data_IF_807711971090
#
_entry.id   IF_807711971090
#
_cell.length_a   1.000
_cell.length_b   1.000
_cell.length_c   1.000
_cell.angle_alpha   90.00
_cell.angle_beta   90.00
_cell.angle_gamma   90.00
#
_symmetry.space_group_name_H-M   'P 1'
#
loop_
_entity.id
_entity.type
_entity.pdbx_description
1 polymer ?
#
# COMPACT_ATOMS: atom_id res chain seq x y z
N UNK A 1 -12.84 8.38 9.40
CA UNK A 1 -11.93 7.06 9.95
C UNK A 1 -10.78 7.77 9.95
N UNK A 2 -9.90 6.99 10.90
CA UNK A 2 -8.48 7.39 11.25
C UNK A 2 -7.50 6.24 11.30
N UNK A 3 -6.68 7.29 10.72
CA UNK A 3 -5.40 6.56 10.41
C UNK A 3 -4.26 6.27 11.45
N UNK A 4 -3.63 5.09 11.85
CA UNK A 4 -2.86 4.52 12.83
C UNK A 4 -1.81 4.41 12.30
N UNK A 5 -0.54 4.70 13.48
CA UNK A 5 1.24 4.96 13.48
C UNK A 5 0.92 3.77 14.80
N UNK A 6 1.49 2.74 14.40
CA UNK A 6 2.13 1.87 15.45
C UNK A 6 3.51 1.76 15.15
N UNK A 7 4.22 1.89 16.80
CA UNK A 7 5.35 2.06 17.15
C UNK A 7 6.70 2.82 16.23
N UNK A 8 6.23 3.69 15.69
CA UNK A 8 6.49 4.41 14.53
C UNK A 8 7.27 3.02 13.21
N UNK A 9 6.84 2.47 13.11
CA UNK A 9 7.39 1.62 12.22
C UNK A 9 6.14 0.84 10.80
N UNK A 10 4.79 1.18 11.26
CA UNK A 10 3.40 0.68 10.54
C UNK A 10 2.63 1.96 10.45
N UNK A 11 2.51 2.72 9.54
CA UNK A 11 1.24 3.12 8.95
C UNK A 11 0.34 2.95 8.25
N UNK A 12 -1.01 2.45 8.90
CA UNK A 12 -2.33 2.30 8.33
C UNK A 12 -2.61 3.71 8.04
N UNK A 13 -3.09 3.41 6.68
CA UNK A 13 -3.91 5.42 6.26
C UNK A 13 -4.98 4.98 6.27
N UNK A 14 -5.84 3.69 7.07
CA UNK A 14 -7.32 3.35 6.13
C UNK A 14 -7.65 3.97 5.13
N UNK A 15 -8.57 4.08 4.44
CA UNK A 15 -8.93 4.72 3.02
C UNK A 15 -8.83 5.98 2.61
N UNK A 16 -7.63 6.75 2.84
CA UNK A 16 -7.20 8.20 3.28
C UNK A 16 -5.76 8.47 2.38
N UNK A 17 -5.63 9.09 1.28
CA UNK A 17 -3.99 9.86 0.77
C UNK A 17 -4.05 10.96 1.29
N UNK A 18 -4.52 11.56 2.52
CA UNK A 18 -4.34 12.99 2.68
C UNK A 18 -2.86 13.21 3.03
N UNK A 19 -2.14 15.12 2.88
CA UNK A 19 -1.14 15.44 2.74
C UNK A 19 -0.43 15.48 4.37
N UNK A 20 -1.68 15.22 5.42
CA UNK A 20 -0.77 15.46 6.52
C UNK A 20 -0.31 13.62 6.87
N UNK A 21 -0.49 12.97 6.23
CA UNK A 21 -0.03 11.41 6.33
C UNK A 21 1.47 11.02 5.42
N UNK A 22 2.06 12.20 4.95
CA UNK A 22 3.40 12.28 4.33
C UNK A 22 4.67 12.94 5.48
N UNK A 23 4.07 13.39 6.83
CA UNK A 23 4.32 13.34 7.81
C UNK A 23 5.37 12.05 8.46
N UNK A 24 5.14 10.95 7.52
CA UNK A 24 5.98 9.62 8.14
C UNK A 24 5.97 9.16 6.70
N UNK A 25 6.76 9.87 5.93
CA UNK A 25 7.57 9.75 4.98
C UNK A 25 8.57 9.00 5.32
N UNK A 26 8.95 8.16 4.61
CA UNK A 26 10.11 7.02 5.14
C UNK A 26 9.62 6.12 6.03
N UNK A 27 8.69 5.77 6.56
CA UNK A 27 7.92 4.55 7.55
C UNK A 27 8.36 3.06 6.89
N UNK A 28 9.19 2.62 7.83
CA UNK A 28 9.35 0.76 7.50
C UNK A 28 8.33 0.15 6.86
N UNK A 29 6.62 0.36 7.02
CA UNK A 29 5.65 -0.46 6.22
C UNK A 29 4.72 0.66 6.27
N UNK A 30 4.29 1.01 5.19
CA UNK A 30 2.37 1.36 4.52
C UNK A 30 1.58 0.51 4.05
N UNK A 31 0.80 -0.36 5.04
CA UNK A 31 -0.08 -0.31 4.73
C UNK A 31 -1.00 -0.12 3.74
N UNK A 32 -0.82 -0.39 2.18
CA UNK A 32 -1.45 0.58 1.14
C UNK A 32 -2.45 -0.06 0.88
N UNK A 33 -3.76 0.59 0.66
CA UNK A 33 -5.13 0.62 -0.25
C UNK A 33 -4.96 0.75 -1.77
N UNK A 34 -4.99 -0.29 -2.13
CA UNK A 34 -4.59 -0.67 -3.54
C UNK A 34 -5.87 -0.86 -4.47
N UNK A 35 -7.14 -0.56 -3.96
CA UNK A 35 -8.17 -0.74 -4.56
C UNK A 35 -9.84 -0.12 -3.73
N UNK A 36 -10.64 1.03 -4.78
CA UNK A 36 -11.54 1.00 -3.86
C UNK A 36 -12.12 1.80 -5.28
N UNK A 37 -14.06 1.90 -5.01
CA UNK A 37 -14.52 3.02 -5.57
C UNK A 37 -13.94 4.25 -5.75
N UNK A 38 -13.85 5.05 -6.87
CA UNK A 38 -13.09 5.71 -8.01
C UNK A 38 -11.52 5.59 -7.35
N UNK A 39 -10.76 5.17 -6.61
CA UNK A 39 -9.32 5.18 -6.56
C UNK A 39 -8.69 4.58 -7.78
N UNK A 40 -7.62 5.17 -8.55
CA UNK A 40 -6.80 4.92 -9.77
C UNK A 40 -5.68 4.86 -9.34
N UNK A 41 -5.19 4.37 -10.27
CA UNK A 41 -3.27 3.42 -9.97
C UNK A 41 -2.40 4.79 -9.92
N UNK A 42 -3.05 5.67 -10.79
CA UNK A 42 -2.30 6.87 -10.65
C UNK A 42 -2.14 7.93 -9.24
N UNK A 43 -3.46 7.94 -8.53
CA UNK A 43 -3.18 8.67 -7.27
C UNK A 43 -2.71 7.28 -6.46
N UNK A 44 -2.48 6.30 -6.28
CA UNK A 44 -2.07 5.60 -5.61
C UNK A 44 -0.22 5.36 -6.18
N UNK A 45 -0.18 5.71 -7.28
CA UNK A 45 1.30 5.75 -7.27
C UNK A 45 2.05 7.30 -6.83
N UNK A 46 1.30 8.10 -6.84
CA UNK A 46 1.89 9.67 -6.82
C UNK A 46 1.81 9.64 -5.24
N UNK A 47 0.81 8.82 -3.95
CA UNK A 47 1.24 8.70 -2.97
C UNK A 47 2.35 7.98 -2.47
N UNK A 48 2.82 6.69 -3.03
CA UNK A 48 3.62 6.22 -2.85
C UNK A 48 4.84 6.63 -3.06
N UNK A 49 4.95 7.25 -4.37
CA UNK A 49 6.04 7.84 -4.85
C UNK A 49 6.63 9.02 -3.73
N UNK A 50 5.75 9.99 -3.04
CA UNK A 50 5.67 11.06 -1.74
C UNK A 50 5.74 10.44 -0.56
N UNK A 51 5.42 9.65 -0.63
CA UNK A 51 5.41 8.38 0.58
C UNK A 51 6.56 7.57 0.99
N UNK A 52 7.77 7.23 0.02
CA UNK A 52 8.63 6.70 0.28
C UNK A 52 8.90 5.62 1.12
N UNK A 53 8.30 4.72 1.35
CA UNK A 53 8.39 3.72 2.63
C UNK A 53 9.52 2.55 2.23
N UNK A 54 9.49 1.73 2.97
CA UNK A 54 10.77 0.88 3.07
C UNK A 54 9.99 -0.24 2.30
N UNK A 55 8.58 -0.87 2.71
CA UNK A 55 7.76 -1.71 1.80
C UNK A 55 6.79 -1.72 2.07
N UNK A 56 5.80 -2.27 1.65
CA UNK A 56 4.44 -2.48 1.23
C UNK A 56 3.31 -3.28 1.33
N UNK A 57 2.42 -3.05 2.04
CA UNK A 57 1.72 -4.50 2.35
C UNK A 57 0.44 -3.90 1.54
N UNK A 58 0.04 -4.21 0.58
CA UNK A 58 -0.96 -3.93 0.04
C UNK A 58 -2.27 -4.45 0.18
N UNK A 59 -3.73 -3.57 0.63
CA UNK A 59 -4.77 -3.99 1.42
C UNK A 59 -5.97 -3.34 0.46
N UNK A 60 -7.45 -3.66 0.39
CA UNK A 60 -8.52 -3.31 0.18
C UNK A 60 -9.11 -3.56 -0.71
N UNK A 61 -8.32 -5.06 -1.35
CA UNK A 61 -8.98 -5.45 -2.38
C UNK A 61 -9.61 -7.22 -2.21
N UNK A 62 -10.17 -7.30 -0.96
CA UNK A 62 -10.49 -8.16 -0.67
C UNK A 62 -11.65 -8.85 -1.40
N UNK A 63 -12.46 -7.91 -2.03
CA UNK A 63 -13.62 -8.42 -3.03
C UNK A 63 -13.78 -8.30 -4.27
N UNK A 64 -12.06 -8.19 -4.52
CA UNK A 64 -11.80 -8.73 -6.03
C UNK A 64 -11.41 -9.86 -6.06
N UNK A 65 -11.89 -10.87 -7.59
CA UNK A 65 -11.66 -11.96 -8.03
C UNK A 65 -9.99 -11.87 -8.46
N UNK A 66 -9.75 -12.92 -7.66
CA UNK A 66 -8.18 -13.73 -7.64
C UNK A 66 -7.52 -13.16 -9.09
N UNK A 67 -8.00 -13.32 -9.97
CA UNK A 67 -7.00 -12.78 -11.45
C UNK A 67 -6.95 -11.78 -11.73
N UNK A 68 -8.14 -10.51 -10.70
CA UNK A 68 -7.86 -9.15 -10.85
C UNK A 68 -6.87 -8.37 -9.64
N UNK A 69 -7.15 -9.73 -8.77
CA UNK A 69 -6.04 -8.88 -7.92
C UNK A 69 -4.73 -9.30 -8.28
N UNK A 70 -4.11 -10.17 -8.82
CA UNK A 70 -3.28 -10.65 -9.13
C UNK A 70 -2.67 -9.92 -10.51
N UNK A 71 -3.49 -8.93 -11.50
CA UNK A 71 -3.01 -8.22 -12.45
C UNK A 71 -2.50 -6.96 -11.39
N UNK A 72 -3.69 -6.79 -10.53
CA UNK A 72 -3.34 -5.12 -10.00
C UNK A 72 -1.69 -5.20 -9.13
N UNK A 73 -1.71 -6.25 -8.51
CA UNK A 73 -0.03 -6.43 -7.68
C UNK A 73 0.87 -6.88 -9.38
N UNK A 74 1.00 -7.31 -10.06
CA UNK A 74 1.87 -7.17 -11.28
C UNK A 74 1.44 -5.66 -11.87
N UNK A 75 1.04 -5.03 -11.70
CA UNK A 75 0.51 -3.61 -12.10
C UNK A 75 1.54 -2.58 -11.26
N UNK A 76 1.29 -2.51 -9.87
CA UNK A 76 2.05 -1.91 -8.93
C UNK A 76 3.25 -2.41 -8.15
N UNK A 77 3.12 -3.93 -8.19
CA UNK A 77 4.98 -4.53 -7.84
C UNK A 77 5.52 -3.58 -8.29
N UNK A 78 6.09 -4.12 -10.48
CA UNK A 78 7.48 -3.45 -10.59
C UNK A 78 7.34 -1.69 -10.84
N UNK A 79 6.46 -1.07 -10.36
CA UNK A 79 6.46 -0.01 -10.57
C UNK A 79 7.17 0.54 -9.21
N UNK A 80 6.85 0.19 -7.61
CA UNK A 80 7.26 0.39 -6.65
C UNK A 80 8.38 -0.27 -6.45
N UNK A 81 8.87 -1.20 -6.98
CA UNK A 81 10.25 -1.89 -6.64
C UNK A 81 11.35 -0.99 -7.48
N UNK A 82 10.89 -0.60 -8.88
CA UNK A 82 11.57 0.73 -9.53
C UNK A 82 12.40 1.85 -8.58
N UNK A 83 11.49 1.97 -7.45
CA UNK A 83 11.61 3.54 -6.83
C UNK A 83 12.16 2.91 -5.22
N UNK A 84 13.21 1.33 -5.38
CA UNK A 84 13.87 0.82 -4.67
C UNK A 84 12.59 0.29 -2.88
N UNK A 85 11.46 0.02 -3.22
CA UNK A 85 10.22 -0.06 -2.19
C UNK A 85 10.15 -1.51 -2.15
N UNK A 86 10.02 -2.18 -1.44
CA UNK A 86 9.78 -3.72 -1.54
C UNK A 86 8.40 -3.70 -1.39
N UNK A 87 7.60 -4.32 -2.23
CA UNK A 87 6.25 -4.99 -2.64
C UNK A 87 6.06 -6.05 -2.20
N UNK A 88 5.10 -6.48 -1.10
CA UNK A 88 4.90 -7.45 -0.56
C UNK A 88 3.41 -8.03 -1.53
N UNK A 89 3.65 -9.48 -1.91
CA UNK A 89 2.58 -10.12 -2.86
C UNK A 89 1.69 -10.87 -2.23
N UNK A 90 1.18 -10.81 -1.08
CA UNK A 90 0.25 -11.38 -0.13
C UNK A 90 -1.34 -11.42 -1.20
N UNK A 91 -1.82 -12.59 -1.67
CA UNK A 91 -3.21 -12.85 -2.20
C UNK A 91 -3.78 -13.94 -1.74
N UNK A 92 -3.59 -14.11 -0.74
CA UNK A 92 -4.65 -15.03 0.15
C UNK A 92 -4.80 -14.73 1.40
N UNK A 93 -5.93 -14.35 2.00
CA UNK A 93 -6.26 -14.15 3.10
C UNK A 93 -5.60 -15.18 4.54
N UNK A 94 -5.06 -14.70 5.15
CA UNK A 94 -4.19 -15.63 6.50
C UNK A 94 -2.74 -15.38 6.07
N UNK A 95 -2.01 -14.89 5.40
CA UNK A 95 -0.89 -14.74 4.74
C UNK A 95 -0.18 -13.63 5.57
N UNK A 96 1.30 -13.55 6.16
CA UNK A 96 1.43 -12.56 7.28
C UNK A 96 2.73 -11.92 6.72
N UNK A 97 3.30 -10.83 7.15
CA UNK A 97 4.30 -10.30 6.70
C UNK A 97 4.83 -9.88 8.32
N UNK A 98 6.48 -10.41 8.05
CA UNK A 98 6.76 -10.35 9.81
C UNK A 98 8.19 -9.03 9.29
N UNK A 99 8.20 -8.10 10.47
CA UNK A 99 8.73 -7.11 10.73
C UNK A 99 10.01 -7.29 11.89
#
# INVERSE_FOLDING_TARGET
MFAFVIDNQVLNPADSFSPILLNYKGIELLVLPVMAPFLTELVVANFVKQMQPKQILPVHDGYAKSFFLQQRYETYGPYVEKLGIQFHYLTEPGQAVIL
#
